data_IF_719082772338
#
_entry.id   IF_719082772338
#
_cell.length_a   1.000
_cell.length_b   1.000
_cell.length_c   1.000
_cell.angle_alpha   90.00
_cell.angle_beta   90.00
_cell.angle_gamma   90.00
#
_symmetry.space_group_name_H-M   'P 1'
#
loop_
_entity.id
_entity.type
_entity.pdbx_description
1 polymer ?
#
# COMPACT_ATOMS: atom_id res chain seq x y z
N UNK A 1 14.97 -0.60 -12.58
CA UNK A 1 15.14 -0.05 -11.16
C UNK A 1 13.65 0.50 -11.09
N UNK A 2 13.24 0.11 -9.45
CA UNK A 2 11.72 0.28 -9.21
C UNK A 2 10.57 1.33 -9.88
N UNK A 3 11.34 2.64 -9.28
CA UNK A 3 10.53 3.60 -9.69
C UNK A 3 10.48 4.11 -11.44
N UNK A 4 11.93 3.70 -12.08
CA UNK A 4 11.95 3.88 -13.72
C UNK A 4 11.29 3.20 -14.33
N UNK A 5 11.29 1.73 -13.58
CA UNK A 5 10.05 0.57 -14.25
C UNK A 5 8.87 0.90 -14.19
N UNK A 6 8.37 1.61 -13.24
CA UNK A 6 6.95 2.06 -12.96
C UNK A 6 6.53 2.46 -13.60
N UNK A 7 7.45 4.09 -13.40
CA UNK A 7 7.38 5.35 -14.97
C UNK A 7 7.10 4.99 -16.35
N UNK A 8 7.98 3.57 -16.57
CA UNK A 8 7.83 3.47 -17.88
C UNK A 8 7.02 2.30 -18.24
N UNK A 9 6.48 1.82 -17.80
CA UNK A 9 5.21 0.70 -17.78
C UNK A 9 4.15 1.77 -17.71
N UNK A 10 3.95 2.42 -16.96
CA UNK A 10 2.10 2.92 -16.40
C UNK A 10 1.84 4.10 -17.29
N UNK A 11 3.01 4.69 -18.15
CA UNK A 11 3.03 5.97 -19.28
C UNK A 11 2.01 5.14 -19.90
N UNK A 12 3.08 4.17 -20.71
CA UNK A 12 2.43 3.13 -21.60
C UNK A 12 1.07 2.34 -21.80
N UNK A 13 0.64 2.43 -20.86
CA UNK A 13 -1.12 1.93 -20.19
C UNK A 13 -1.78 2.69 -20.59
N UNK A 14 -2.77 2.44 -21.54
CA UNK A 14 -4.18 3.54 -21.45
C UNK A 14 -5.25 2.59 -20.96
N UNK A 15 -5.16 2.04 -20.17
CA UNK A 15 -6.03 1.25 -18.88
C UNK A 15 -6.01 1.90 -17.65
N UNK A 16 -7.11 2.20 -17.80
CA UNK A 16 -7.47 2.43 -16.16
C UNK A 16 -8.63 1.35 -15.26
N UNK A 17 -7.87 1.03 -14.24
CA UNK A 17 -8.12 -0.10 -13.57
C UNK A 17 -8.09 0.30 -12.24
N UNK A 18 -8.91 -0.79 -11.18
CA UNK A 18 -9.34 -0.58 -10.11
C UNK A 18 -8.74 -1.63 -9.31
N UNK A 19 -7.97 -1.36 -8.09
CA UNK A 19 -7.46 -1.84 -6.71
C UNK A 19 -8.74 -2.41 -5.67
N UNK A 20 -8.56 -3.25 -5.59
CA UNK A 20 -9.63 -3.93 -4.63
C UNK A 20 -8.83 -4.75 -3.45
N UNK A 21 -9.22 -4.56 -1.97
CA UNK A 21 -8.62 -5.32 -0.49
C UNK A 21 -10.11 -5.91 -0.07
N UNK A 22 -9.58 -6.73 0.22
CA UNK A 22 -10.35 -8.35 0.80
C UNK A 22 -9.96 -7.81 2.14
N UNK A 23 -11.30 -7.98 2.93
CA UNK A 23 -10.97 -7.83 4.49
C UNK A 23 -10.29 -8.75 5.26
N UNK A 24 -11.04 -9.46 4.47
CA UNK A 24 -10.43 -11.36 5.59
C UNK A 24 -9.29 -11.86 5.16
N UNK A 25 -8.39 -11.28 4.58
CA UNK A 25 -7.13 -12.44 3.83
C UNK A 25 -6.19 -11.40 3.39
N UNK A 26 -6.11 -9.83 3.64
CA UNK A 26 -5.33 -9.22 3.28
C UNK A 26 -4.91 -9.28 1.50
N UNK A 27 -6.15 -9.78 0.42
CA UNK A 27 -5.70 -10.10 -0.66
C UNK A 27 -5.72 -8.55 -1.59
N UNK A 28 -5.10 -8.39 -2.70
CA UNK A 28 -5.42 -7.30 -3.51
C UNK A 28 -5.96 -7.66 -4.69
N UNK A 29 -7.00 -7.15 -5.11
CA UNK A 29 -7.09 -7.20 -6.50
C UNK A 29 -7.40 -6.56 -7.37
N UNK A 30 -7.04 -6.88 -8.47
CA UNK A 30 -7.03 -5.93 -9.89
C UNK A 30 -7.95 -6.27 -10.89
N UNK A 31 -8.66 -5.18 -11.38
CA UNK A 31 -9.80 -4.97 -12.19
C UNK A 31 -9.77 -4.37 -13.31
N UNK A 32 -9.67 -4.40 -14.75
CA UNK A 32 -9.45 -3.22 -15.57
C UNK A 32 -10.41 -2.82 -16.03
N UNK A 33 -10.93 -1.61 -16.27
CA UNK A 33 -11.96 -1.35 -16.54
C UNK A 33 -12.66 -1.44 -17.40
N UNK A 34 -11.98 -1.42 -18.86
CA UNK A 34 -12.23 -1.33 -20.07
C UNK A 34 -12.30 -3.24 -20.87
N UNK A 35 -12.03 -3.98 -19.67
CA UNK A 35 -12.49 -5.29 -20.09
C UNK A 35 -13.94 -5.58 -20.04
N UNK A 36 -14.53 -6.33 -21.02
CA UNK A 36 -15.86 -6.58 -21.04
C UNK A 36 -15.80 -8.18 -20.30
N UNK A 37 -14.82 -8.44 -20.16
CA UNK A 37 -14.56 -9.66 -18.55
C UNK A 37 -14.10 -8.98 -17.69
N UNK A 38 -14.80 -8.53 -16.87
CA UNK A 38 -14.39 -8.39 -15.38
C UNK A 38 -13.81 -9.72 -14.27
N UNK A 39 -12.77 -9.64 -15.04
CA UNK A 39 -11.93 -10.69 -14.55
C UNK A 39 -10.94 -10.15 -13.50
N UNK A 40 -11.13 -10.64 -12.27
CA UNK A 40 -10.19 -10.01 -11.13
C UNK A 40 -9.10 -10.88 -10.89
N UNK A 41 -7.80 -10.42 -11.53
CA UNK A 41 -6.65 -10.85 -10.75
C UNK A 41 -6.19 -10.47 -9.44
N UNK A 42 -5.79 -11.93 -9.17
CA UNK A 42 -5.23 -11.57 -7.31
C UNK A 42 -3.63 -11.18 -7.62
N UNK A 43 -3.45 -9.80 -7.03
CA UNK A 43 -2.25 -9.66 -7.13
C UNK A 43 -1.73 -10.16 -5.88
N UNK A 44 -1.14 -11.77 -6.15
CA UNK A 44 0.07 -12.17 -5.00
C UNK A 44 1.08 -11.47 -5.07
N UNK A 45 1.55 -10.39 -4.30
CA UNK A 45 3.13 -10.30 -4.22
C UNK A 45 3.83 -11.52 -3.44
N UNK A 46 4.78 -12.16 -4.22
CA UNK A 46 5.76 -13.27 -4.04
C UNK A 46 6.12 -13.31 -2.22
N UNK A 47 5.92 -12.12 -1.59
CA UNK A 47 6.24 -12.19 -0.32
C UNK A 47 5.04 -11.47 0.46
N UNK A 48 3.88 -11.76 0.11
CA UNK A 48 2.75 -11.39 0.80
C UNK A 48 2.14 -13.06 1.51
N UNK A 49 2.76 -13.86 0.98
CA UNK A 49 2.24 -15.31 1.75
C UNK A 49 1.99 -15.59 2.94
N UNK A 50 1.90 -14.54 4.13
CA UNK A 50 1.26 -15.07 5.31
C UNK A 50 -0.16 -14.95 5.30
N UNK A 51 -0.61 -16.40 6.09
CA UNK A 51 -2.00 -16.10 6.02
C UNK A 51 -2.82 -15.69 6.56
N UNK A 52 -2.07 -14.83 7.65
CA UNK A 52 -2.93 -13.95 8.54
C UNK A 52 -2.37 -12.68 9.23
N UNK A 53 -1.77 -11.86 8.05
CA UNK A 53 -1.13 -10.67 8.17
C UNK A 53 -2.11 -9.74 7.54
N UNK A 54 -2.58 -8.86 8.73
CA UNK A 54 -4.03 -7.91 9.09
C UNK A 54 -3.08 -6.55 8.09
N UNK A 55 -3.46 -6.33 6.91
CA UNK A 55 -3.38 -5.54 5.43
C UNK A 55 -4.23 -4.53 6.14
N UNK A 56 -3.51 -3.06 5.84
CA UNK A 56 -4.01 -1.61 6.04
C UNK A 56 -3.21 -1.12 4.89
N UNK A 57 -4.47 -0.51 3.81
CA UNK A 57 -3.86 0.48 2.99
C UNK A 57 -3.90 1.94 3.34
N UNK A 58 -2.41 2.46 3.43
CA UNK A 58 -2.22 3.60 3.86
C UNK A 58 -2.60 4.49 2.68
N UNK A 59 -2.22 4.43 1.71
CA UNK A 59 -2.80 5.84 0.43
C UNK A 59 -2.34 5.00 -0.50
N UNK A 60 -2.34 5.73 -1.85
CA UNK A 60 -2.13 5.38 -3.23
C UNK A 60 -1.25 6.89 -4.01
N UNK A 61 -0.38 6.38 -4.89
CA UNK A 61 0.09 7.93 -5.51
C UNK A 61 0.92 6.95 -6.80
N UNK A 62 0.20 7.50 -7.90
CA UNK A 62 1.02 7.53 -9.39
C UNK A 62 0.65 5.74 -9.65
N UNK A 63 -0.50 5.15 -9.23
CA UNK A 63 -0.86 4.02 -9.01
C UNK A 63 -0.03 2.80 -8.47
N UNK A 64 1.00 3.28 -7.77
CA UNK A 64 1.73 2.61 -6.54
C UNK A 64 0.51 2.49 -5.38
N UNK A 65 0.85 1.51 -4.16
CA UNK A 65 -0.25 1.83 -3.01
C UNK A 65 1.30 1.40 -2.30
N UNK A 66 0.87 2.00 -1.10
CA UNK A 66 1.73 1.78 0.06
C UNK A 66 0.36 1.07 1.38
N UNK A 67 0.90 -0.09 1.80
CA UNK A 67 0.10 -0.61 2.66
C UNK A 67 1.18 -0.82 4.11
N UNK A 68 0.43 -1.06 5.51
CA UNK A 68 1.04 -2.01 6.43
C UNK A 68 0.98 -2.75 6.17
N UNK A 69 1.56 -4.23 6.74
CA UNK A 69 1.30 -5.75 6.81
C UNK A 69 1.75 -5.87 8.49
N UNK A 70 1.56 -6.30 9.56
CA UNK A 70 1.12 -6.02 11.15
C UNK A 70 2.33 -4.35 11.44
N UNK A 71 4.13 -4.48 11.33
CA UNK A 71 4.79 -3.55 11.50
C UNK A 71 5.61 -3.64 11.05
N UNK A 72 5.26 -3.40 9.29
CA UNK A 72 6.03 -3.55 8.55
C UNK A 72 5.25 -2.86 7.56
N UNK A 73 5.98 -2.13 6.23
CA UNK A 73 5.20 -1.15 5.56
C UNK A 73 5.85 -1.18 4.17
N UNK A 74 5.16 -1.45 3.27
CA UNK A 74 5.44 -2.02 1.61
C UNK A 74 4.60 -0.77 0.99
N UNK A 75 5.44 -0.76 0.18
CA UNK A 75 4.86 -0.31 -1.31
C UNK A 75 4.71 -1.58 -2.45
N UNK A 76 3.15 -1.78 -2.72
CA UNK A 76 3.20 -2.47 -4.42
C UNK A 76 3.35 -1.60 -5.30
N UNK A 77 4.21 -2.32 -6.56
CA UNK A 77 3.64 -1.70 -7.74
C UNK A 77 2.40 -3.19 -8.16
N UNK A 78 0.95 -2.85 -8.97
CA UNK A 78 0.22 -4.11 -9.09
C UNK A 78 0.56 -4.45 -10.12
N UNK A 79 1.52 -3.25 -11.44
CA UNK A 79 1.61 -3.55 -12.35
C UNK A 79 2.77 -4.53 -12.65
N UNK A 80 3.46 -4.53 -12.09
CA UNK A 80 4.97 -5.38 -11.55
C UNK A 80 4.92 -6.86 -11.07
N UNK A 81 3.44 -6.60 -10.12
CA UNK A 81 3.38 -7.27 -9.15
C UNK A 81 4.74 -7.19 -8.04
N UNK A 82 5.89 -6.42 -8.19
CA UNK A 82 6.47 -5.92 -7.56
C UNK A 82 5.88 -5.45 -6.09
N UNK A 83 6.45 -6.15 -5.09
CA UNK A 83 6.87 -5.09 -3.73
C UNK A 83 8.15 -4.76 -3.24
N UNK A 84 7.75 -4.12 -2.05
CA UNK A 84 9.16 -3.32 -1.73
C UNK A 84 8.87 -3.23 -0.11
N UNK A 85 9.51 -3.33 0.69
CA UNK A 85 9.76 -3.38 2.07
C UNK A 85 10.49 -1.56 2.20
N UNK A 86 9.55 -1.08 2.56
CA UNK A 86 10.08 0.73 3.33
C UNK A 86 10.54 0.82 4.60
N UNK A 87 11.53 1.54 4.63
CA UNK A 87 11.83 1.92 5.89
C UNK A 87 10.54 2.50 7.01
N UNK A 88 10.11 2.25 8.23
CA UNK A 88 9.53 2.95 9.06
C UNK A 88 10.40 3.70 9.76
N UNK A 89 9.60 4.99 10.31
CA UNK A 89 10.40 6.21 10.64
C UNK A 89 10.73 5.67 12.42
N UNK A 90 11.96 5.89 12.66
CA UNK A 90 12.71 5.20 14.46
C UNK A 90 11.85 6.49 15.21
N UNK A 91 11.02 7.06 15.08
CA UNK A 91 10.33 8.20 15.72
C UNK A 91 8.92 7.72 15.71
N UNK A 92 8.41 7.21 14.71
CA UNK A 92 7.16 6.45 14.59
C UNK A 92 6.45 5.48 15.61
N UNK A 93 5.11 5.71 16.38
CA UNK A 93 5.03 4.69 16.92
C UNK A 93 4.42 3.37 16.22
N UNK A 94 4.68 2.32 17.71
CA UNK A 94 4.38 0.59 17.03
C UNK A 94 2.71 1.18 16.75
N UNK A 95 2.52 0.36 14.93
CA UNK A 95 1.64 0.58 14.45
C UNK A 95 0.45 -0.45 15.85
N UNK A 96 1.04 -1.39 16.60
CA UNK A 96 0.29 -2.46 16.81
C UNK A 96 -0.40 -1.90 17.88
N UNK A 97 0.21 -0.70 18.12
CA UNK A 97 0.04 -0.07 19.75
C UNK A 97 -0.48 1.34 19.59
N UNK A 98 -0.51 1.59 18.69
CA UNK A 98 -1.01 3.71 18.24
C UNK A 98 -1.89 3.51 16.86
N UNK A 99 -2.35 4.80 17.19
CA UNK A 99 -3.24 4.65 15.49
C UNK A 99 -2.03 5.40 15.19
N UNK A 100 -2.18 5.23 13.75
CA UNK A 100 -0.92 5.50 12.91
C UNK A 100 -1.90 5.90 11.36
N UNK A 101 -1.33 7.56 10.70
CA UNK A 101 -2.17 7.49 9.55
C UNK A 101 -0.97 7.99 8.63
N UNK A 102 -0.74 7.75 7.43
CA UNK A 102 0.32 7.72 6.48
C UNK A 102 0.16 8.72 5.38
N UNK A 103 0.79 9.09 4.61
CA UNK A 103 0.97 9.79 3.22
C UNK A 103 2.04 9.20 2.62
N UNK A 104 2.08 8.96 0.97
CA UNK A 104 2.89 8.67 0.37
C UNK A 104 2.64 9.79 -1.10
N UNK A 105 3.80 10.05 -1.00
CA UNK A 105 4.17 10.74 -2.46
C UNK A 105 5.35 10.78 -3.17
N UNK A 106 5.61 11.24 -4.64
CA UNK A 106 6.56 11.09 -4.82
C UNK A 106 7.78 12.48 -4.73
N UNK A 107 8.39 12.21 -4.60
CA UNK A 107 9.68 13.85 -4.62
C UNK A 107 10.49 13.43 -5.88
N UNK A 108 10.19 14.19 -6.60
CA UNK A 108 10.93 14.83 -8.38
C UNK A 108 12.21 15.37 -8.15
N UNK A 109 12.45 15.88 -6.77
CA UNK A 109 13.92 16.75 -6.51
C UNK A 109 15.05 15.24 -6.05
N UNK A 110 14.70 14.63 -5.42
CA UNK A 110 15.44 13.25 -5.08
C UNK A 110 15.18 12.69 -6.12
N UNK A 111 14.54 11.71 -6.83
CA UNK A 111 13.69 10.73 -7.60
C UNK A 111 13.67 9.64 -6.72
N UNK A 112 12.67 10.20 -5.75
CA UNK A 112 12.60 9.02 -4.21
C UNK A 112 10.79 9.10 -4.18
N UNK A 113 10.40 7.72 -3.66
CA UNK A 113 9.03 8.09 -3.05
C UNK A 113 9.66 8.40 -1.62
N UNK A 114 8.68 9.09 -0.88
CA UNK A 114 8.38 9.42 0.72
C UNK A 114 7.37 8.82 1.30
N UNK A 115 7.22 8.36 2.43
CA UNK A 115 6.25 8.21 3.58
C UNK A 115 6.28 9.76 4.26
N UNK A 116 5.28 10.07 4.87
CA UNK A 116 5.12 10.89 6.02
C UNK A 116 3.86 9.72 6.87
N UNK A 117 4.55 9.89 8.01
CA UNK A 117 3.86 9.23 9.25
C UNK A 117 3.20 10.26 10.25
N UNK A 118 2.11 9.88 10.59
CA UNK A 118 1.23 10.80 11.80
C UNK A 118 1.14 9.58 13.13
N UNK A 119 1.73 9.75 14.21
CA UNK A 119 1.49 9.04 15.05
C UNK A 119 0.89 9.11 16.60
N UNK A 120 -0.30 8.54 17.11
CA UNK A 120 -0.90 9.22 18.51
C UNK A 120 -1.39 7.90 19.46
N UNK A 121 -1.40 7.89 20.16
CA UNK A 121 -1.45 7.03 21.61
C UNK A 121 -3.34 7.45 21.49
N UNK A 122 -4.18 6.41 21.46
CA UNK A 122 -5.14 6.59 21.48
C UNK A 122 -5.73 6.24 22.71
N UNK A 123 -6.34 7.72 23.58
CA UNK A 123 -6.53 7.76 25.06
C UNK A 123 -7.92 6.87 24.81
N UNK A 124 -8.01 5.70 25.43
CA UNK A 124 -9.22 5.04 26.10
C UNK A 124 -10.43 6.33 26.76
N UNK A 125 -11.10 6.51 25.81
CA UNK A 125 -12.48 7.68 26.76
C UNK A 125 -12.54 6.68 27.72
N UNK A 126 -12.34 7.13 28.82
CA UNK A 126 -12.76 6.62 30.41
C UNK A 126 -14.06 6.99 30.24
N UNK A 127 -15.22 6.31 29.84
CA UNK A 127 -16.38 6.59 29.80
C UNK A 127 -16.48 5.97 31.57
N UNK A 128 -16.24 7.16 32.33
CA UNK A 128 -17.41 6.50 34.03
C UNK A 128 -18.19 7.40 33.28
N UNK A 129 -19.60 6.43 33.33
CA UNK A 129 -20.81 6.61 33.52
C UNK A 129 -21.91 5.59 34.45
#
# INVERSE_FOLDING_TARGET
EFIRDHFNRSRNLAEEALIFTSHERGNFFYAPLKSADQVFDEITGKNLSQPDCWIEVCGSCDGLLLFLCMDRMFVLNPLTKEVREVPISPIALNPCECSVLCGFGYDSVNDDYKVVTLSCYISASNDHT
#
